data_IF_956080236571
#
_entry.id   IF_956080236571
#
_cell.length_a   1.000
_cell.length_b   1.000
_cell.length_c   1.000
_cell.angle_alpha   90.00
_cell.angle_beta   90.00
_cell.angle_gamma   90.00
#
_symmetry.space_group_name_H-M   'P 1'
#
loop_
_entity.id
_entity.type
_entity.pdbx_description
1 polymer ?
#
# COMPACT_ATOMS: atom_id res chain seq x y z
N UNK A 1 -19.67 5.33 5.99
CA UNK A 1 -18.53 5.13 5.33
C UNK A 1 -18.43 3.34 4.30
N UNK A 2 -17.77 3.48 3.27
CA UNK A 2 -17.93 1.77 2.80
C UNK A 2 -16.15 1.90 3.31
N UNK A 3 -15.55 0.40 3.67
CA UNK A 3 -14.71 0.03 3.91
C UNK A 3 -14.07 -0.59 1.81
N UNK A 4 -12.77 -0.60 2.08
CA UNK A 4 -12.03 -0.97 0.75
C UNK A 4 -11.91 -1.98 0.82
N UNK A 5 -12.39 -3.24 -0.66
CA UNK A 5 -12.58 -4.39 -0.49
C UNK A 5 -12.25 -4.50 -1.64
N UNK A 6 -11.75 -5.82 -2.25
CA UNK A 6 -11.08 -6.41 -3.59
C UNK A 6 -12.02 -5.85 -4.94
N UNK A 7 -11.60 -5.89 -6.04
CA UNK A 7 -12.11 -5.63 -7.04
C UNK A 7 -10.97 -5.63 -7.96
N UNK A 8 -11.69 -5.22 -9.45
CA UNK A 8 -10.68 -4.95 -10.48
C UNK A 8 -11.39 -4.09 -11.28
N UNK A 9 -10.30 -3.50 -12.51
CA UNK A 9 -10.77 -2.40 -13.58
C UNK A 9 -10.61 -1.08 -12.86
N UNK A 10 -11.75 -0.04 -13.43
CA UNK A 10 -11.73 1.35 -13.12
C UNK A 10 -12.41 1.60 -11.33
N UNK A 11 -12.41 2.59 -10.62
CA UNK A 11 -13.40 2.78 -9.41
C UNK A 11 -14.61 2.33 -9.30
N UNK A 12 -15.03 2.01 -8.62
CA UNK A 12 -16.37 1.31 -8.50
C UNK A 12 -16.95 0.83 -6.98
N UNK A 13 -18.14 1.15 -6.62
CA UNK A 13 -18.69 0.55 -5.53
C UNK A 13 -19.10 -1.28 -5.72
N UNK A 14 -18.64 -1.91 -4.58
CA UNK A 14 -18.71 -3.70 -4.97
C UNK A 14 -19.27 -3.78 -3.73
N UNK A 15 -20.67 -4.38 -4.22
CA UNK A 15 -21.37 -5.10 -2.96
C UNK A 15 -22.13 -3.42 -2.71
N UNK A 16 -22.62 -3.59 -0.80
CA UNK A 16 -23.45 -2.69 -0.35
C UNK A 16 -22.79 -1.88 -0.11
N UNK A 17 -21.56 -2.14 1.24
CA UNK A 17 -20.35 -1.80 1.66
C UNK A 17 -18.96 -1.69 1.49
N UNK A 18 -18.98 -2.17 -0.11
CA UNK A 18 -17.12 -2.00 -0.14
C UNK A 18 -17.04 -0.98 -1.47
N UNK A 19 -15.94 -0.57 -1.70
CA UNK A 19 -15.55 0.24 -2.54
C UNK A 19 -14.31 -0.20 -2.89
N UNK A 20 -14.29 -0.34 -4.36
CA UNK A 20 -12.75 -0.63 -4.92
C UNK A 20 -12.02 0.90 -5.69
N UNK A 21 -10.75 1.17 -5.38
CA UNK A 21 -10.46 2.28 -6.16
C UNK A 21 -10.18 2.29 -7.38
N UNK A 22 -9.99 1.13 -8.12
CA UNK A 22 -9.30 0.83 -9.39
C UNK A 22 -7.68 0.22 -8.83
N UNK A 23 -7.67 -0.15 -10.38
CA UNK A 23 -6.20 -1.11 -10.50
C UNK A 23 -4.96 -0.34 -10.38
N UNK A 24 -5.14 0.90 -10.75
CA UNK A 24 -3.76 1.85 -10.35
C UNK A 24 -3.98 2.77 -9.70
N UNK A 25 -4.72 2.78 -8.49
CA UNK A 25 -4.79 3.32 -7.50
C UNK A 25 -4.69 2.46 -5.92
N UNK A 26 -4.66 1.28 -6.36
CA UNK A 26 -4.96 0.58 -5.14
C UNK A 26 -3.71 0.60 -4.38
N UNK A 27 -2.52 0.51 -5.35
CA UNK A 27 -1.27 0.86 -4.16
C UNK A 27 -0.76 2.10 -3.58
N UNK A 28 -1.43 3.20 -3.95
CA UNK A 28 -1.64 4.69 -3.40
C UNK A 28 -2.50 4.45 -2.27
N UNK A 29 -3.76 3.92 -2.20
CA UNK A 29 -4.50 3.80 -1.45
C UNK A 29 -3.62 3.41 -0.33
N UNK A 30 -2.88 2.01 -0.17
CA UNK A 30 -2.31 1.49 0.31
C UNK A 30 -1.40 1.98 1.37
N UNK A 31 -0.40 2.57 0.67
CA UNK A 31 0.65 3.37 1.17
C UNK A 31 0.36 4.63 2.03
N UNK A 32 -0.94 5.54 1.12
CA UNK A 32 -1.13 6.67 2.16
C UNK A 32 -2.31 5.49 3.40
N UNK A 33 -2.30 4.63 3.21
CA UNK A 33 -3.13 3.82 5.15
C UNK A 33 -2.30 3.64 6.12
N UNK A 34 -1.34 2.85 4.83
CA UNK A 34 0.16 2.37 5.95
C UNK A 34 0.94 3.78 6.85
N UNK A 35 1.35 4.83 6.01
CA UNK A 35 1.45 5.46 6.53
C UNK A 35 0.39 6.41 7.43
N UNK A 36 -1.02 6.59 7.28
CA UNK A 36 -1.80 7.16 8.55
C UNK A 36 -1.79 6.03 9.50
N UNK A 37 -1.69 4.55 9.59
CA UNK A 37 -1.50 3.44 10.25
C UNK A 37 -0.01 4.10 11.70
N UNK A 38 0.88 4.74 10.90
CA UNK A 38 2.06 4.78 11.77
C UNK A 38 1.90 6.05 12.18
N UNK A 39 1.75 7.28 11.50
CA UNK A 39 1.57 8.63 12.40
C UNK A 39 0.56 8.79 13.16
N UNK A 40 -0.40 8.09 13.28
CA UNK A 40 -1.52 8.36 14.18
C UNK A 40 -1.92 7.30 15.04
N UNK A 41 -1.72 7.07 16.20
CA UNK A 41 -1.37 5.69 17.08
C UNK A 41 -3.03 5.33 17.61
N UNK A 42 -3.94 6.37 17.04
CA UNK A 42 -4.82 5.73 17.12
C UNK A 42 -5.53 5.20 16.58
N UNK A 43 -5.21 5.35 14.74
CA UNK A 43 -5.85 4.59 13.26
C UNK A 43 -4.79 2.90 13.64
N UNK A 44 -6.19 2.36 13.50
CA UNK A 44 -5.40 0.56 13.85
C UNK A 44 -6.16 -0.05 12.26
N UNK A 45 -5.36 -0.80 11.27
CA UNK A 45 -5.48 -1.32 10.25
C UNK A 45 -6.05 -2.81 11.12
N UNK A 46 -7.00 -3.44 10.35
CA UNK A 46 -7.21 -4.53 11.00
C UNK A 46 -8.21 -5.50 9.82
N UNK A 47 -7.69 -6.87 10.02
CA UNK A 47 -8.75 -7.54 9.01
C UNK A 47 -10.00 -8.31 9.58
N UNK A 48 -10.40 -7.74 10.27
CA UNK A 48 -11.58 -8.32 11.18
C UNK A 48 -12.82 -7.04 10.30
N UNK A 49 -13.39 -7.20 9.82
CA UNK A 49 -13.94 -6.56 8.58
C UNK A 49 -15.33 -5.98 9.38
N UNK A 50 -15.70 -6.41 10.35
CA UNK A 50 -16.89 -5.99 11.89
C UNK A 50 -16.88 -4.77 12.06
N UNK A 51 -15.09 -4.20 12.61
CA UNK A 51 -14.50 -3.48 12.67
C UNK A 51 -14.77 -2.01 11.48
N UNK A 52 -15.26 -2.61 10.57
CA UNK A 52 -14.57 -1.38 9.15
C UNK A 52 -16.15 -1.25 8.70
N UNK A 53 -17.48 -1.23 9.19
CA UNK A 53 -18.35 -1.22 8.92
C UNK A 53 -18.81 0.20 9.11
N UNK A 54 -20.25 0.69 8.35
CA UNK A 54 -20.68 2.47 8.93
C UNK A 54 -21.28 2.17 10.06
N UNK A 55 -20.68 2.20 11.49
CA UNK A 55 -21.19 2.10 12.83
C UNK A 55 -20.88 3.83 12.94
N UNK A 56 -21.81 4.26 13.77
CA UNK A 56 -21.48 5.84 14.05
C UNK A 56 -21.31 5.57 15.78
N UNK A 57 -22.17 4.21 16.32
CA UNK A 57 -21.27 4.15 17.90
C UNK A 57 -20.02 4.09 18.35
N UNK A 58 -19.00 3.50 17.18
CA UNK A 58 -18.13 3.19 17.21
C UNK A 58 -17.05 3.60 16.63
N UNK A 59 -17.19 3.95 15.22
CA UNK A 59 -16.33 4.60 14.44
C UNK A 59 -15.68 5.93 14.22
N UNK A 60 -16.81 7.04 15.32
CA UNK A 60 -16.54 8.06 15.96
C UNK A 60 -15.58 7.80 17.10
N UNK A 61 -15.04 7.36 17.37
CA UNK A 61 -14.34 6.96 18.99
C UNK A 61 -12.63 6.91 18.38
N UNK A 62 -11.51 7.45 19.20
CA UNK A 62 -10.63 6.89 18.86
C UNK A 62 -10.10 5.49 18.85
N UNK A 63 -11.02 4.81 19.47
CA UNK A 63 -10.66 3.22 20.17
C UNK A 63 -11.14 2.63 19.10
N UNK A 64 -11.85 3.00 18.20
CA UNK A 64 -13.00 2.33 17.02
C UNK A 64 -12.11 2.53 15.81
N UNK A 65 -11.32 3.49 16.10
CA UNK A 65 -11.09 3.98 14.45
C UNK A 65 -10.00 3.50 13.96
N UNK A 66 -10.90 2.12 12.55
CA UNK A 66 -10.47 1.64 11.76
C UNK A 66 -10.26 2.08 10.33
N UNK A 67 -9.00 1.77 9.64
CA UNK A 67 -8.93 2.13 8.65
C UNK A 67 -8.58 1.72 7.30
N UNK A 68 -8.88 0.12 7.60
CA UNK A 68 -8.38 -0.93 6.15
C UNK A 68 -8.35 -2.18 6.84
N UNK A 69 -8.14 -3.11 5.79
CA UNK A 69 -8.05 -4.14 5.99
C UNK A 69 -6.45 -4.30 5.90
N UNK A 70 -5.79 -4.97 7.06
CA UNK A 70 -4.03 -5.08 6.73
C UNK A 70 -3.98 -6.26 5.18
N UNK A 71 -4.09 -6.94 5.40
CA UNK A 71 -3.70 -7.91 4.56
C UNK A 71 -4.43 -7.53 2.86
N UNK A 72 -5.75 -6.78 3.16
CA UNK A 72 -5.82 -6.10 1.89
C UNK A 72 -4.76 -4.74 0.79
N UNK A 73 -4.19 -4.49 2.07
CA UNK A 73 -3.54 -3.32 1.31
C UNK A 73 -2.14 -3.45 1.23
N UNK A 74 -1.74 -4.74 1.82
CA UNK A 74 -0.57 -5.74 1.44
C UNK A 74 -0.60 -6.22 -0.12
N UNK A 75 -1.25 -6.62 -0.30
CA UNK A 75 -1.17 -7.23 -1.70
C UNK A 75 -1.92 -6.10 -2.41
N UNK A 76 -2.33 -4.95 -2.65
CA UNK A 76 -2.55 -4.09 -2.58
C UNK A 76 -1.18 -2.98 -3.48
N UNK A 77 -0.30 -2.99 -2.27
CA UNK A 77 0.97 -2.78 -2.12
C UNK A 77 2.00 -3.35 -3.37
N UNK A 78 1.85 -4.74 -3.10
CA UNK A 78 2.55 -5.90 -4.20
C UNK A 78 1.98 -5.57 -5.33
N UNK A 79 0.79 -5.35 -5.92
CA UNK A 79 0.19 -5.66 -6.86
C UNK A 79 0.41 -4.29 -7.62
N UNK A 80 0.05 -3.43 -7.27
CA UNK A 80 0.20 -1.94 -7.90
C UNK A 80 1.73 -1.20 -7.39
N UNK A 81 2.50 -1.29 -7.58
CA UNK A 81 4.11 -0.42 -7.54
C UNK A 81 3.89 1.00 -7.26
N UNK A 82 4.76 1.01 -6.34
CA UNK A 82 4.89 2.71 -6.58
C UNK A 82 5.50 3.38 -7.78
N UNK A 83 4.63 4.51 -8.31
CA UNK A 83 4.90 5.32 -9.39
C UNK A 83 5.58 6.79 -9.72
N UNK A 84 5.96 7.00 -10.70
CA UNK A 84 6.50 8.44 -10.98
C UNK A 84 5.33 9.60 -9.71
N UNK A 85 4.08 9.33 -10.39
CA UNK A 85 3.19 10.56 -10.07
C UNK A 85 2.94 10.38 -8.32
N UNK A 86 3.39 9.49 -7.41
CA UNK A 86 3.35 9.25 -6.26
C UNK A 86 4.44 9.85 -5.67
N UNK A 87 5.68 9.60 -6.37
CA UNK A 87 7.10 10.25 -6.07
C UNK A 87 7.17 11.65 -5.97
N UNK A 88 6.55 12.08 -7.18
CA UNK A 88 6.37 13.42 -7.43
C UNK A 88 5.08 14.39 -6.44
N UNK A 89 4.22 13.28 -6.12
CA UNK A 89 3.40 14.09 -5.12
C UNK A 89 4.07 13.68 -3.95
N UNK A 90 4.69 13.12 -3.72
CA UNK A 90 5.66 12.72 -1.91
C UNK A 90 6.39 14.39 -1.88
N UNK A 91 7.02 14.62 -3.07
CA UNK A 91 8.10 15.66 -2.97
C UNK A 91 7.19 17.03 -2.89
N UNK A 92 5.93 16.88 -3.83
CA UNK A 92 4.96 18.10 -3.64
C UNK A 92 4.92 18.44 -2.33
N UNK A 93 4.08 17.41 -1.31
CA UNK A 93 3.55 17.52 -0.44
C UNK A 93 4.76 17.58 0.91
N UNK A 94 6.03 17.55 0.62
CA UNK A 94 7.13 17.71 1.49
C UNK A 94 7.59 19.07 1.27
N UNK A 95 7.82 19.59 -0.17
CA UNK A 95 8.54 21.02 -0.42
C UNK A 95 7.72 21.77 -0.82
N UNK A 96 6.93 21.53 -1.65
CA UNK A 96 6.02 22.28 -2.52
C UNK A 96 4.80 23.55 -1.67
N UNK A 97 4.79 24.74 -2.29
CA UNK A 97 3.75 25.93 -1.99
C UNK A 97 2.73 25.69 -3.58
N UNK A 98 1.07 25.28 -2.19
CA UNK A 98 0.13 25.35 -2.97
C UNK A 98 -0.49 26.81 -2.60
N UNK A 99 -1.43 27.44 -3.83
CA UNK A 99 -2.27 28.46 -3.78
C UNK A 99 -3.43 28.41 -3.45
N UNK A 100 -4.20 29.32 -3.07
CA UNK A 100 -5.76 29.26 -2.79
C UNK A 100 -6.19 30.27 -3.40
N UNK A 101 -7.55 29.74 -3.47
CA UNK A 101 -8.11 30.61 -4.99
C UNK A 101 -7.84 32.37 -4.71
N UNK A 102 -8.25 32.55 -3.30
CA UNK A 102 -7.78 34.19 -3.21
C UNK A 102 -6.20 34.35 -3.17
N UNK A 103 -5.16 33.40 -3.47
CA UNK A 103 -3.68 33.91 -3.97
C UNK A 103 -2.73 33.64 -2.45
N UNK A 104 -3.66 33.35 -1.57
CA UNK A 104 -2.86 32.90 0.01
C UNK A 104 -2.19 32.11 -0.41
N UNK A 105 -0.71 31.84 0.15
CA UNK A 105 0.19 30.47 0.20
C UNK A 105 -0.84 29.40 1.11
N UNK A 106 -0.25 27.96 0.90
CA UNK A 106 -0.47 26.93 1.37
C UNK A 106 1.15 26.13 1.60
N UNK A 107 1.53 26.11 2.64
CA UNK A 107 2.95 25.91 2.77
C UNK A 107 2.89 24.58 2.94
N UNK A 108 3.98 24.06 2.49
CA UNK A 108 4.42 22.57 2.78
C UNK A 108 4.30 21.60 4.08
N UNK A 109 3.76 20.18 3.99
CA UNK A 109 3.68 19.66 5.44
C UNK A 109 5.16 19.36 6.04
N UNK A 110 6.13 19.07 5.06
CA UNK A 110 7.72 19.00 5.63
C UNK A 110 7.59 17.90 6.23
N UNK A 111 6.90 16.60 5.93
CA UNK A 111 7.23 15.19 5.87
C UNK A 111 6.64 14.40 4.77
N UNK A 112 7.33 13.32 4.55
CA UNK A 112 7.42 12.45 3.56
C UNK A 112 7.19 10.99 4.02
N UNK A 113 5.82 10.70 3.25
CA UNK A 113 5.40 9.04 3.33
C UNK A 113 6.36 8.07 3.58
N UNK A 114 7.27 7.44 4.01
CA UNK A 114 8.32 6.84 3.99
C UNK A 114 7.95 5.55 3.03
N UNK A 115 7.01 4.94 2.62
CA UNK A 115 6.31 3.85 2.07
C UNK A 115 6.09 4.26 0.95
N UNK A 116 6.33 5.34 0.21
CA UNK A 116 6.57 6.06 -1.17
C UNK A 116 7.82 5.98 -1.32
N UNK A 117 8.50 6.01 -0.59
CA UNK A 117 10.21 6.62 -0.92
C UNK A 117 11.48 5.35 -0.14
N UNK A 118 10.64 4.27 0.29
CA UNK A 118 11.05 3.24 1.19
C UNK A 118 10.13 1.95 1.05
N UNK A 119 9.43 1.25 -0.41
CA UNK A 119 7.99 0.51 0.00
C UNK A 119 8.48 -0.44 0.49
N UNK A 120 9.67 -1.30 0.89
CA UNK A 120 10.13 -2.61 1.81
C UNK A 120 9.67 -2.03 2.67
N UNK A 121 9.56 -1.20 3.61
CA UNK A 121 9.13 -0.88 5.03
C UNK A 121 7.81 -1.76 5.47
N UNK A 122 6.70 -1.89 4.41
CA UNK A 122 5.73 -2.24 4.58
C UNK A 122 6.05 -3.90 4.93
N UNK A 123 6.91 -4.46 4.67
CA UNK A 123 7.16 -5.85 4.95
C UNK A 123 8.51 -5.74 6.34
N UNK A 124 8.65 -5.19 6.18
CA UNK A 124 9.48 -5.49 7.65
C UNK A 124 8.69 -5.35 9.11
N UNK A 125 7.88 -4.25 8.63
CA UNK A 125 6.59 -3.68 9.82
C UNK A 125 5.06 -4.98 9.94
N UNK A 126 5.03 -5.64 8.79
CA UNK A 126 3.58 -6.02 8.91
C UNK A 126 3.84 -7.03 8.26
N UNK A 127 4.91 -7.74 7.65
CA UNK A 127 5.40 -9.15 7.18
C UNK A 127 6.06 -10.01 8.14
N UNK A 128 6.84 -9.70 8.70
CA UNK A 128 8.16 -10.12 9.98
C UNK A 128 8.95 -10.41 8.53
N UNK A 129 9.09 -10.10 8.06
CA UNK A 129 10.31 -10.16 7.19
C UNK A 129 11.93 -9.02 8.16
N UNK A 130 13.01 -9.55 7.45
CA UNK A 130 14.19 -9.09 7.99
C UNK A 130 15.01 -8.32 6.57
N UNK A 131 15.59 -7.62 6.54
CA UNK A 131 16.23 -7.07 6.18
C UNK A 131 17.25 -7.91 5.04
N UNK A 132 17.46 -9.10 5.86
CA UNK A 132 17.94 -10.35 5.04
C UNK A 132 17.16 -11.31 3.76
N UNK A 133 16.05 -11.07 4.63
CA UNK A 133 14.84 -11.61 3.21
C UNK A 133 14.56 -10.58 2.38
N UNK A 134 15.11 -9.37 2.20
CA UNK A 134 14.15 -8.67 1.13
C UNK A 134 15.89 -8.69 -0.12
N UNK A 135 17.04 -9.03 0.32
CA UNK A 135 18.17 -9.19 -0.06
C UNK A 135 18.56 -10.44 -0.30
N UNK A 136 17.99 -11.36 -0.23
CA UNK A 136 18.45 -12.87 -0.66
C UNK A 136 18.01 -13.17 -2.12
N UNK A 137 18.81 -13.11 -3.34
CA UNK A 137 18.76 -13.34 -4.69
C UNK A 137 18.03 -14.55 -4.62
N UNK A 138 16.99 -14.90 -5.04
CA UNK A 138 16.20 -15.90 -5.53
C UNK A 138 17.59 -16.93 -6.06
N UNK A 139 17.57 -18.00 -5.50
CA UNK A 139 18.69 -18.83 -5.86
C UNK A 139 18.12 -20.25 -6.88
N UNK A 140 18.64 -20.07 -8.15
CA UNK A 140 18.26 -20.69 -9.58
C UNK A 140 18.51 -22.06 -8.86
N UNK A 141 17.50 -23.28 -8.63
CA UNK A 141 17.60 -24.49 -8.49
C UNK A 141 17.94 -24.89 -9.87
N UNK A 142 18.92 -25.47 -10.59
CA UNK A 142 18.93 -26.41 -11.39
C UNK A 142 19.10 -27.79 -11.38
N UNK A 143 17.31 -28.11 -11.06
CA UNK A 143 17.86 -30.18 -10.79
C UNK A 143 17.92 -30.71 -12.21
N UNK A 144 19.53 -31.49 -12.32
CA UNK A 144 19.76 -32.23 -13.35
C UNK A 144 19.39 -33.58 -13.15
N UNK A 145 18.37 -34.16 -13.66
CA UNK A 145 17.45 -35.68 -14.10
C UNK A 145 18.08 -35.97 -14.92
N UNK A 146 18.76 -37.17 -14.88
CA UNK A 146 19.36 -38.26 -15.99
C UNK A 146 18.59 -37.72 -16.96
N UNK A 147 19.76 -37.04 -18.21
CA UNK A 147 19.53 -37.12 -19.85
C UNK A 147 18.52 -35.93 -20.52
N UNK A 148 17.55 -35.37 -19.92
CA UNK A 148 17.09 -34.29 -20.29
C UNK A 148 17.02 -32.78 -19.41
N UNK A 149 17.59 -32.18 -20.13
CA UNK A 149 17.65 -30.58 -19.87
C UNK A 149 16.65 -29.48 -19.90
N UNK A 150 15.80 -30.30 -18.98
CA UNK A 150 14.56 -29.04 -19.34
C UNK A 150 14.52 -27.83 -17.97
N UNK A 151 14.35 -26.78 -18.83
CA UNK A 151 14.51 -25.87 -18.68
C UNK A 151 12.88 -25.46 -18.67
N UNK A 152 12.50 -25.24 -17.07
CA UNK A 152 11.14 -24.17 -17.03
C UNK A 152 11.51 -23.19 -16.96
N UNK A 153 11.14 -22.36 -17.60
CA UNK A 153 11.00 -20.78 -17.38
C UNK A 153 9.74 -20.50 -16.44
N UNK A 154 9.95 -20.30 -15.03
CA UNK A 154 8.91 -19.97 -13.97
C UNK A 154 8.55 -18.30 -15.00
N UNK A 155 7.48 -18.00 -15.41
CA UNK A 155 7.50 -16.34 -15.67
C UNK A 155 7.36 -15.75 -14.00
N UNK A 156 8.02 -15.65 -13.62
CA UNK A 156 8.11 -14.20 -11.96
C UNK A 156 8.33 -12.70 -12.80
N UNK A 157 7.85 -11.95 -12.65
CA UNK A 157 8.05 -10.44 -13.20
C UNK A 157 9.03 -10.41 -12.50
N UNK A 158 10.25 -9.45 -12.90
CA UNK A 158 11.08 -8.45 -12.38
C UNK A 158 10.52 -7.77 -11.21
N UNK A 159 11.75 -8.14 -9.91
CA UNK A 159 10.98 -7.09 -8.98
C UNK A 159 11.23 -5.21 -8.82
N UNK A 160 10.68 -4.78 -9.57
CA UNK A 160 11.37 -3.62 -9.76
C UNK A 160 11.59 -2.84 -8.89
N UNK A 161 11.89 -3.28 -7.76
CA UNK A 161 12.07 -2.06 -6.11
C UNK A 161 13.45 -2.48 -5.83
N UNK A 162 14.24 -2.67 -6.49
CA UNK A 162 15.85 -2.39 -6.23
C UNK A 162 17.27 -1.61 -7.71
N UNK A 163 16.88 -0.18 -6.76
CA UNK A 163 18.03 0.40 -7.29
C UNK A 163 19.08 0.49 -6.36
#
# INVERSE_FOLDING_TARGET
NRYFTEGSGSAKKVGTDGFYPGDDHKGDVARILFYMAIMYDFLTLTDDVTKLGDDSATNFTLEGAFSGKLSLLIQWHKEDPVDEFEIQRNEFIYSGTAYKPNGNPILPQGNRNPFIDKPEYVHLIWEGKEIDDLTKKEQKISHTVLSIRIIYYVRTKENPWLV
#
